data_IF_466816046436
#
_entry.id   IF_466816046436
#
_cell.length_a   1.000
_cell.length_b   1.000
_cell.length_c   1.000
_cell.angle_alpha   90.00
_cell.angle_beta   90.00
_cell.angle_gamma   90.00
#
_symmetry.space_group_name_H-M   'P 1'
#
loop_
_entity.id
_entity.type
_entity.pdbx_description
1 polymer ?
#
# COMPACT_ATOMS: atom_id res chain seq x y z
N UNK A 1 34.65 4.20 15.01
CA UNK A 1 34.14 3.08 13.74
C UNK A 1 33.09 2.28 14.82
N UNK A 2 31.98 3.24 15.02
CA UNK A 2 30.87 2.34 15.05
C UNK A 2 29.37 2.46 13.91
N UNK A 3 29.63 3.18 12.76
CA UNK A 3 28.65 3.44 11.80
C UNK A 3 28.14 2.21 10.94
N UNK A 4 29.02 0.89 11.07
CA UNK A 4 28.71 -0.02 10.08
C UNK A 4 28.29 -0.76 10.85
N UNK A 5 27.76 -1.00 12.03
CA UNK A 5 27.03 -1.73 12.81
C UNK A 5 25.94 -1.01 12.76
N UNK A 6 25.54 0.04 12.78
CA UNK A 6 24.07 0.50 12.99
C UNK A 6 23.42 0.47 11.65
N UNK A 7 24.43 0.55 10.20
CA UNK A 7 23.73 0.37 9.17
C UNK A 7 23.45 -0.77 8.63
N UNK A 8 23.94 -2.10 9.01
CA UNK A 8 23.77 -3.07 8.82
C UNK A 8 22.31 -3.70 9.74
N UNK A 9 22.33 -3.28 10.88
CA UNK A 9 21.10 -3.32 11.78
C UNK A 9 19.87 -2.84 10.84
N UNK A 10 20.12 -1.44 10.50
CA UNK A 10 18.37 -0.75 9.82
C UNK A 10 18.85 -1.49 8.20
N UNK A 11 19.39 -2.30 8.20
CA UNK A 11 19.31 -2.89 6.48
C UNK A 11 18.58 -3.92 6.86
N UNK A 12 18.78 -5.19 7.27
CA UNK A 12 18.05 -6.43 8.33
C UNK A 12 16.73 -5.66 8.48
N UNK A 13 16.50 -4.73 9.39
CA UNK A 13 15.33 -4.37 9.96
C UNK A 13 14.23 -4.25 8.62
N UNK A 14 14.73 -3.23 8.26
CA UNK A 14 13.79 -2.82 6.81
C UNK A 14 13.75 -4.53 5.53
N UNK A 15 14.70 -5.28 5.55
CA UNK A 15 14.17 -6.43 4.80
C UNK A 15 13.00 -7.11 5.31
N UNK A 16 13.42 -7.56 7.05
CA UNK A 16 12.05 -8.10 7.72
C UNK A 16 11.00 -7.40 7.56
N UNK A 17 10.97 -6.35 7.82
CA UNK A 17 9.75 -5.55 7.72
C UNK A 17 8.88 -5.61 6.27
N UNK A 18 9.85 -5.43 5.13
CA UNK A 18 9.49 -6.13 3.91
C UNK A 18 8.87 -7.40 3.67
N UNK A 19 9.58 -8.33 4.28
CA UNK A 19 8.75 -9.82 4.32
C UNK A 19 7.54 -10.30 4.74
N UNK A 20 7.31 -9.37 5.45
CA UNK A 20 6.13 -9.52 6.17
C UNK A 20 4.78 -9.26 5.24
N UNK A 21 4.61 -8.39 4.49
CA UNK A 21 3.90 -7.59 3.50
C UNK A 21 4.48 -8.90 2.22
N UNK A 22 4.92 -9.53 2.08
CA UNK A 22 4.80 -11.10 1.47
C UNK A 22 3.61 -11.73 1.92
N UNK A 23 3.66 -12.10 2.62
CA UNK A 23 2.41 -12.95 3.47
C UNK A 23 0.97 -12.09 2.68
N UNK A 24 -0.14 -13.30 2.08
CA UNK A 24 -0.71 -12.82 1.97
C UNK A 24 -1.66 -12.45 2.68
N UNK A 25 -1.78 -13.03 3.62
CA UNK A 25 -2.80 -12.58 4.96
C UNK A 25 -2.59 -11.32 5.36
N UNK A 26 -1.27 -11.11 5.69
CA UNK A 26 -1.21 -9.78 6.51
C UNK A 26 -1.24 -8.72 5.02
N UNK A 27 -1.21 -9.06 4.41
CA UNK A 27 -1.28 -7.90 2.92
C UNK A 27 -2.85 -7.65 2.61
N UNK A 28 -3.56 -9.13 2.80
CA UNK A 28 -5.05 -8.62 2.86
C UNK A 28 -5.69 -8.17 3.73
N UNK A 29 -5.14 -8.24 5.12
CA UNK A 29 -5.46 -7.69 6.36
C UNK A 29 -5.07 -6.12 6.34
N UNK A 30 -3.81 -5.69 5.56
CA UNK A 30 -3.74 -4.27 6.19
C UNK A 30 -4.27 -3.41 4.62
N UNK A 31 -4.52 -4.25 3.23
CA UNK A 31 -5.39 -3.44 2.73
C UNK A 31 -7.00 -3.32 2.86
N UNK A 32 -7.36 -4.22 3.76
CA UNK A 32 -8.95 -4.06 4.07
C UNK A 32 -9.24 -3.00 5.39
N UNK A 33 -8.42 -2.96 5.88
CA UNK A 33 -8.18 -2.04 7.31
C UNK A 33 -7.92 -0.56 6.48
N UNK A 34 -6.98 -0.50 5.39
CA UNK A 34 -6.96 0.85 4.65
C UNK A 34 -7.53 1.24 4.03
N UNK A 35 -8.70 0.37 3.24
CA UNK A 35 -9.30 0.07 2.52
C UNK A 35 -10.97 1.36 3.35
N UNK A 36 -10.71 0.79 4.46
CA UNK A 36 -12.23 1.14 5.53
C UNK A 36 -11.66 3.01 6.04
N UNK A 37 -10.07 2.85 5.99
CA UNK A 37 -9.95 4.54 6.38
C UNK A 37 -10.01 5.22 5.01
N UNK A 38 -11.04 5.57 4.42
CA UNK A 38 -11.55 6.09 3.43
C UNK A 38 -10.90 7.84 3.35
N UNK A 39 -10.65 8.46 4.46
CA UNK A 39 -9.63 9.91 4.35
C UNK A 39 -8.08 9.63 4.32
N UNK A 40 -7.91 8.48 4.13
CA UNK A 40 -6.06 8.46 3.43
C UNK A 40 -6.02 8.60 1.90
N UNK A 41 -7.09 7.79 1.69
CA UNK A 41 -7.58 7.53 -0.18
C UNK A 41 -8.60 8.19 -1.15
N UNK A 42 -9.47 8.68 -0.43
CA UNK A 42 -10.68 8.97 -1.22
C UNK A 42 -10.90 10.60 -0.99
N UNK A 43 -10.30 11.44 -2.15
CA UNK A 43 -9.87 12.84 -2.34
C UNK A 43 -11.16 13.70 -1.98
N UNK A 44 -12.74 13.07 -2.35
CA UNK A 44 -13.89 13.53 -2.12
C UNK A 44 -14.05 13.36 -0.54
N UNK A 45 -13.68 12.69 0.01
CA UNK A 45 -13.70 13.04 1.80
C UNK A 45 -13.65 13.85 2.30
N UNK A 46 -14.55 14.18 3.20
CA UNK A 46 -14.11 15.86 3.91
C UNK A 46 -13.19 15.83 4.38
N UNK A 47 -13.09 14.83 5.14
CA UNK A 47 -11.31 14.71 6.11
C UNK A 47 -10.11 14.67 5.66
N UNK A 48 -10.59 14.73 4.04
CA UNK A 48 -9.25 14.42 3.19
C UNK A 48 -8.07 15.06 3.22
N UNK A 49 -8.09 16.52 3.09
CA UNK A 49 -7.50 17.71 3.37
C UNK A 49 -6.86 18.19 4.86
N UNK A 50 -7.59 17.50 5.78
CA UNK A 50 -7.67 17.47 7.72
C UNK A 50 -6.44 17.37 7.61
N UNK A 51 -5.13 17.82 7.96
CA UNK A 51 -3.95 16.95 8.21
C UNK A 51 -4.09 15.93 9.92
N UNK A 52 -4.62 16.84 10.79
CA UNK A 52 -4.74 16.72 11.75
C UNK A 52 -5.42 14.92 11.78
N UNK A 53 -6.53 14.98 11.03
CA UNK A 53 -7.29 13.69 10.90
C UNK A 53 -6.70 12.69 10.14
N UNK A 54 -6.05 12.88 8.71
CA UNK A 54 -5.13 12.17 8.17
C UNK A 54 -4.21 11.53 9.15
N UNK A 55 -3.37 12.34 10.34
CA UNK A 55 -2.02 11.87 10.87
C UNK A 55 -2.63 10.94 12.16
N UNK A 56 -4.01 11.40 12.90
CA UNK A 56 -4.46 10.22 13.18
C UNK A 56 -4.87 8.83 12.71
N UNK A 57 -5.36 8.72 12.13
CA UNK A 57 -5.89 8.01 10.89
C UNK A 57 -4.86 7.07 10.72
N UNK A 58 -3.54 7.37 10.36
CA UNK A 58 -2.57 6.78 9.75
C UNK A 58 -1.69 6.26 11.26
N UNK A 59 -1.77 7.13 12.51
CA UNK A 59 -1.60 6.13 14.03
C UNK A 59 -2.42 5.62 14.13
N UNK A 60 -3.76 4.89 13.50
CA UNK A 60 -4.43 3.56 13.37
C UNK A 60 -3.83 2.96 12.82
N UNK A 61 -3.78 3.02 12.04
CA UNK A 61 -3.06 1.78 10.49
C UNK A 61 -1.50 1.85 10.74
N UNK A 62 -0.58 2.50 11.95
CA UNK A 62 0.22 2.28 12.17
C UNK A 62 0.45 1.05 13.64
N UNK A 63 -0.40 1.55 14.31
CA UNK A 63 -0.27 0.82 15.54
C UNK A 63 -0.91 -0.60 15.33
N UNK A 64 -1.87 -1.02 14.18
CA UNK A 64 -1.85 -1.74 13.58
C UNK A 64 -0.95 -3.03 13.54
N UNK A 65 -0.17 -2.15 12.41
CA UNK A 65 1.45 -2.55 11.41
C UNK A 65 2.01 -3.43 12.60
N UNK A 66 2.14 -2.51 13.79
CA UNK A 66 2.83 -2.72 14.96
C UNK A 66 2.47 -4.23 15.65
N UNK A 67 1.51 -4.15 15.44
CA UNK A 67 1.00 -5.67 16.40
C UNK A 67 1.86 -6.57 15.80
N UNK A 68 2.78 -6.38 14.17
CA UNK A 68 3.05 -7.85 13.45
C UNK A 68 4.81 -7.32 13.52
N UNK A 69 4.91 -6.09 13.67
CA UNK A 69 5.85 -5.75 12.94
C UNK A 69 6.36 -4.14 14.02
N UNK A 70 6.70 -4.38 14.97
CA UNK A 70 7.15 -3.57 16.64
C UNK A 70 8.13 -2.35 15.82
N UNK A 71 8.68 -2.50 15.41
CA UNK A 71 9.88 -1.30 14.54
C UNK A 71 9.45 -0.83 13.64
N UNK A 72 7.95 -0.92 13.31
CA UNK A 72 7.17 -0.53 12.16
C UNK A 72 7.38 1.38 12.37
N UNK A 73 7.15 2.47 12.05
CA UNK A 73 7.11 3.51 12.03
C UNK A 73 6.12 4.37 11.00
N UNK A 74 6.11 5.40 11.01
CA UNK A 74 4.74 6.16 10.45
C UNK A 74 5.30 6.67 8.86
N UNK A 75 6.66 7.10 8.33
CA UNK A 75 7.43 6.72 7.34
C UNK A 75 7.44 5.43 6.30
N UNK A 76 7.55 4.49 7.16
CA UNK A 76 7.59 2.89 6.67
C UNK A 76 5.73 2.87 5.95
N UNK A 77 4.64 3.11 7.02
CA UNK A 77 3.89 2.83 6.13
C UNK A 77 3.17 3.69 5.71
N UNK A 78 3.70 5.11 5.61
CA UNK A 78 2.90 5.87 3.88
C UNK A 78 4.08 5.56 2.71
N UNK A 79 5.27 5.03 3.40
CA UNK A 79 5.88 4.70 1.91
C UNK A 79 4.99 3.55 1.30
N UNK A 80 4.66 2.22 2.31
CA UNK A 80 3.99 1.32 1.83
C UNK A 80 2.47 1.43 1.33
N UNK A 81 1.78 2.17 1.84
CA UNK A 81 0.53 3.17 1.00
C UNK A 81 0.90 3.59 -0.64
N UNK A 82 2.19 4.44 -0.30
CA UNK A 82 2.75 5.04 -1.55
C UNK A 82 2.84 3.77 -2.43
N UNK A 83 3.47 2.66 -2.40
CA UNK A 83 3.87 1.70 -3.16
C UNK A 83 2.75 1.23 -3.53
N UNK A 84 1.88 0.47 -2.96
CA UNK A 84 0.65 0.23 -3.15
C UNK A 84 -0.41 0.52 -4.39
N UNK A 85 -0.19 2.20 -3.95
CA UNK A 85 -1.32 2.47 -5.17
C UNK A 85 -0.23 3.01 -6.63
N UNK A 86 1.07 2.98 -6.13
CA UNK A 86 1.69 3.07 -7.46
C UNK A 86 1.75 1.54 -8.24
N UNK A 87 1.75 0.29 -7.45
CA UNK A 87 1.59 -0.62 -8.27
C UNK A 87 0.23 -0.65 -8.91
N UNK A 88 -0.49 -0.27 -7.99
CA UNK A 88 -2.37 -0.09 -8.62
C UNK A 88 -2.51 0.31 -9.99
N UNK A 89 -1.70 1.55 -9.91
CA UNK A 89 -2.20 2.43 -10.95
C UNK A 89 -0.89 1.98 -12.46
N UNK A 90 0.20 1.07 -12.01
CA UNK A 90 0.61 1.17 -13.18
C UNK A 90 -0.21 -0.57 -13.67
N UNK A 91 -0.89 -1.36 -13.08
CA UNK A 91 -1.54 -2.38 -13.44
C UNK A 91 -2.82 -2.12 -13.69
N UNK A 92 -3.29 -0.85 -13.64
CA UNK A 92 -4.76 -0.68 -14.33
C UNK A 92 -4.43 0.49 -15.19
N UNK A 93 -3.38 1.27 -15.44
CA UNK A 93 -3.40 1.58 -16.62
C UNK A 93 -2.66 0.44 -17.58
N UNK A 94 -2.46 -0.27 -17.84
CA UNK A 94 -2.09 -1.28 -18.83
C UNK A 94 -3.55 -1.87 -19.31
N UNK A 95 -4.30 -2.27 -17.90
CA UNK A 95 -5.67 -2.78 -18.45
C UNK A 95 -5.93 -1.65 -19.68
N UNK A 96 -6.32 -0.49 -18.93
CA UNK A 96 -6.64 0.85 -19.90
C UNK A 96 -6.04 1.00 -21.23
N UNK A 97 -4.59 0.53 -21.35
CA UNK A 97 -3.65 0.96 -22.44
C UNK A 97 -4.63 -0.14 -23.48
N UNK A 98 -4.65 -1.64 -23.06
CA UNK A 98 -4.86 -2.43 -23.98
C UNK A 98 -6.86 -2.33 -24.23
N UNK A 99 -7.71 -2.01 -23.68
CA UNK A 99 -8.80 -1.62 -24.11
C UNK A 99 -9.18 -0.83 -25.21
N UNK A 100 -8.10 0.51 -24.93
CA UNK A 100 -8.20 1.43 -25.80
C UNK A 100 -7.95 1.24 -27.10
N UNK A 101 -6.58 -0.05 -27.01
CA UNK A 101 -5.89 -0.26 -28.37
C UNK A 101 -7.15 -1.28 -29.47
N UNK A 102 -8.49 -1.32 -29.42
CA UNK A 102 -9.81 -2.31 -29.86
C UNK A 102 -9.01 -3.83 -29.67
N UNK A 103 -8.29 -3.92 -28.62
CA UNK A 103 -8.24 -5.24 -28.50
C UNK A 103 -8.97 -6.35 -28.64
N UNK A 104 -9.27 -7.61 -29.08
CA UNK A 104 -10.61 -8.29 -28.64
C UNK A 104 -10.93 -8.79 -27.05
N UNK A 105 -11.77 -9.16 -26.75
CA UNK A 105 -12.38 -9.94 -25.56
C UNK A 105 -10.96 -10.86 -24.62
N UNK A 106 -10.31 -11.32 -26.06
CA UNK A 106 -9.35 -12.27 -25.38
C UNK A 106 -7.47 -11.31 -25.05
N UNK A 107 -7.65 -10.24 -25.88
CA UNK A 107 -6.25 -9.63 -26.14
C UNK A 107 -6.43 -8.74 -24.97
N UNK A 108 -7.64 -8.17 -23.67
CA UNK A 108 -7.01 -7.71 -22.58
C UNK A 108 -6.04 -7.87 -21.90
N UNK A 109 -5.03 -7.17 -21.34
CA UNK A 109 -3.85 -7.40 -20.10
C UNK A 109 -5.24 -7.75 -19.02
N UNK A 110 -4.63 -9.21 -18.45
CA UNK A 110 -5.04 -9.69 -17.09
C UNK A 110 -3.64 -9.21 -15.96
N UNK A 111 -4.39 -8.43 -14.86
CA UNK A 111 -3.51 -8.18 -13.80
C UNK A 111 -2.56 -9.27 -13.28
N UNK A 112 -1.23 -8.96 -12.97
CA UNK A 112 -0.03 -9.75 -12.41
C UNK A 112 -0.64 -9.63 -10.88
N UNK A 113 -0.91 -9.15 -10.40
CA UNK A 113 -1.11 -8.21 -8.93
C UNK A 113 -1.99 -9.78 -8.44
N UNK A 114 -2.04 -10.38 -7.63
CA UNK A 114 -2.63 -10.93 -7.32
C UNK A 114 -4.25 -10.33 -6.13
N UNK A 115 -3.69 -8.95 -5.34
CA UNK A 115 -4.35 -8.27 -4.96
C UNK A 115 -4.43 -7.47 -5.47
N UNK A 116 -5.11 -7.19 -6.91
CA UNK A 116 -5.54 -5.88 -7.86
C UNK A 116 -6.47 -5.76 -7.08
N UNK A 117 -7.82 -6.64 -7.14
CA UNK A 117 -8.80 -6.50 -7.10
C UNK A 117 -9.30 -6.15 -5.90
N UNK A 118 -8.58 -6.84 -4.87
CA UNK A 118 -8.41 -5.78 -3.65
C UNK A 118 -8.67 -4.37 -3.10
N UNK A 119 -7.56 -3.38 -4.31
CA UNK A 119 -7.02 -2.29 -4.30
C UNK A 119 -8.19 -1.37 -5.50
N UNK A 120 -9.19 -1.88 -5.98
CA UNK A 120 -10.16 -1.72 -6.96
C UNK A 120 -11.33 -0.18 -6.35
N UNK A 121 -11.10 0.51 -4.82
CA UNK A 121 -11.13 0.80 -4.21
C UNK A 121 -10.93 2.49 -4.33
N UNK A 122 -10.00 2.22 -5.20
CA UNK A 122 -8.91 3.41 -5.37
C UNK A 122 -9.34 3.93 -6.47
N UNK A 123 -10.59 3.34 -7.40
CA UNK A 123 -11.09 4.37 -8.71
C UNK A 123 -12.38 5.29 -7.88
N UNK A 124 -12.65 4.90 -6.68
CA UNK A 124 -14.36 5.58 -6.08
C UNK A 124 -13.73 6.92 -5.82
#
# INVERSE_FOLDING_TARGET
MEDRGTEFMSVRNEENMNTKFKDPEFLTQFIEKYREMRNLWEVKHPAYYIKTIRKSTLEKLLAFVQTFIPEATFKFVENKIGILRNMYRREHNKIHISLRSGASADDVYVPRLWYYDKLRFLDD
#
